data_IF_599931249327
#
_entry.id   IF_599931249327
#
_cell.length_a   1.000
_cell.length_b   1.000
_cell.length_c   1.000
_cell.angle_alpha   90.00
_cell.angle_beta   90.00
_cell.angle_gamma   90.00
#
_symmetry.space_group_name_H-M   'P 1'
#
loop_
_entity.id
_entity.type
_entity.pdbx_description
1 polymer ?
#
# COMPACT_ATOMS: atom_id res chain seq x y z
N UNK A 1 -13.37 8.40 9.23
CA UNK A 1 -11.88 8.26 8.36
C UNK A 1 -10.80 8.08 8.52
N UNK A 2 -10.28 7.27 7.84
CA UNK A 2 -8.47 6.38 7.80
C UNK A 2 -7.90 7.02 6.70
N UNK A 3 -6.43 6.63 6.75
CA UNK A 3 -5.62 7.23 5.90
C UNK A 3 -5.00 5.72 5.85
N UNK A 4 -4.83 5.07 4.53
CA UNK A 4 -3.35 4.09 4.30
C UNK A 4 -2.50 4.86 2.91
N UNK A 5 -1.56 4.44 3.57
CA UNK A 5 -0.47 5.36 3.12
C UNK A 5 0.72 3.97 1.94
N UNK A 6 0.72 3.88 0.67
CA UNK A 6 1.10 3.37 0.11
C UNK A 6 1.66 4.09 -1.32
N UNK A 7 2.16 3.04 -2.61
CA UNK A 7 2.76 3.78 -3.83
C UNK A 7 2.05 3.10 -5.00
N UNK A 8 2.31 4.15 -5.63
CA UNK A 8 1.59 3.30 -7.17
C UNK A 8 2.29 2.24 -7.64
N UNK A 9 2.93 1.61 -7.04
CA UNK A 9 3.58 0.23 -7.34
C UNK A 9 2.52 -0.78 -6.53
N UNK A 10 2.13 -0.81 -5.66
CA UNK A 10 1.16 -1.75 -4.61
C UNK A 10 -0.38 -1.45 -5.51
N UNK A 11 -1.08 -0.08 -5.67
CA UNK A 11 -2.28 0.70 -5.75
C UNK A 11 -2.40 -0.78 -6.80
N UNK A 12 -2.35 -0.87 -7.97
CA UNK A 12 -2.96 -1.87 -8.97
C UNK A 12 -3.63 -3.40 -8.52
N UNK A 13 -2.48 -3.52 -7.38
CA UNK A 13 -2.75 -5.32 -6.48
C UNK A 13 -3.94 -4.94 -5.41
N UNK A 14 -3.76 -3.49 -4.77
CA UNK A 14 -4.25 -3.30 -3.70
C UNK A 14 -6.20 -3.64 -4.47
N UNK A 15 -6.25 -2.45 -5.22
CA UNK A 15 -7.53 -2.38 -6.14
C UNK A 15 -8.23 -3.54 -6.40
N UNK A 16 -6.38 -4.53 -7.12
CA UNK A 16 -7.72 -5.56 -7.73
C UNK A 16 -7.87 -7.05 -6.02
N UNK A 17 -7.39 -6.79 -4.57
CA UNK A 17 -7.52 -7.99 -4.14
C UNK A 17 -8.31 -7.11 -2.68
N UNK A 18 -8.19 -5.85 -2.47
CA UNK A 18 -9.04 -5.59 -1.44
C UNK A 18 -7.90 -5.57 -0.44
N UNK A 19 -6.58 -6.34 -0.86
CA UNK A 19 -5.32 -6.00 0.62
C UNK A 19 -5.17 -4.73 0.37
N UNK A 20 -4.92 -4.25 1.60
CA UNK A 20 -4.17 -2.61 1.74
C UNK A 20 -2.59 -2.94 2.10
N UNK A 21 -2.15 -4.30 1.47
CA UNK A 21 -0.82 -5.13 1.94
C UNK A 21 -0.41 -6.06 0.58
N UNK A 22 -0.40 -6.30 -0.35
CA UNK A 22 -1.35 -6.93 -1.55
C UNK A 22 0.76 -7.45 -1.19
N UNK A 23 0.45 -8.96 -1.08
CA UNK A 23 1.58 -10.40 -0.85
C UNK A 23 2.01 -10.02 0.94
N UNK A 24 2.53 -11.20 1.40
CA UNK A 24 3.66 -10.86 2.06
C UNK A 24 4.81 -10.44 1.95
N UNK A 25 5.00 -9.17 1.61
CA UNK A 25 6.37 -8.83 1.00
C UNK A 25 6.92 -8.60 1.99
N UNK A 26 8.38 -7.72 1.67
CA UNK A 26 9.53 -7.56 2.33
C UNK A 26 9.12 -5.99 3.17
N UNK A 27 8.21 -6.03 3.21
CA UNK A 27 7.61 -5.30 4.55
C UNK A 27 6.72 -5.94 5.78
N UNK A 28 6.81 -7.15 5.22
CA UNK A 28 6.31 -8.05 6.16
C UNK A 28 7.18 -8.09 7.57
N UNK A 29 7.13 -7.88 8.66
CA UNK A 29 8.59 -7.82 9.73
C UNK A 29 8.31 -9.27 9.85
N UNK A 30 9.50 -10.24 9.70
CA UNK A 30 9.64 -11.35 10.50
C UNK A 30 9.55 -11.53 11.54
N UNK A 31 8.84 -12.49 11.76
CA UNK A 31 8.61 -12.83 13.29
C UNK A 31 7.55 -12.13 13.74
N UNK A 32 6.80 -11.30 13.51
CA UNK A 32 5.20 -10.76 13.57
C UNK A 32 4.24 -12.60 13.91
N UNK A 33 3.34 -12.36 14.33
CA UNK A 33 2.22 -13.25 14.11
C UNK A 33 1.16 -12.56 13.42
N UNK A 34 0.70 -13.84 12.96
CA UNK A 34 -0.27 -13.79 11.42
C UNK A 34 -1.94 -13.69 12.47
N UNK A 35 -2.88 -12.60 12.29
CA UNK A 35 -2.74 -11.66 11.09
C UNK A 35 -1.91 -10.25 11.50
N UNK A 36 -1.41 -10.35 10.45
CA UNK A 36 -0.48 -8.98 10.36
C UNK A 36 -1.18 -7.70 10.62
N UNK A 37 -1.25 -6.55 11.66
CA UNK A 37 -1.86 -5.83 12.24
C UNK A 37 -1.13 -4.31 11.77
N UNK A 38 -1.49 -3.37 10.67
CA UNK A 38 -1.43 -2.16 10.44
C UNK A 38 -1.30 -1.61 9.66
N UNK A 39 -2.95 -1.12 9.20
CA UNK A 39 -3.15 -1.05 7.49
C UNK A 39 -3.94 0.49 7.58
N UNK A 40 -4.10 1.03 8.08
CA UNK A 40 -4.56 2.57 8.34
C UNK A 40 -4.26 3.53 9.66
N UNK A 41 -4.53 4.70 9.22
CA UNK A 41 -4.26 6.07 10.72
C UNK A 41 -5.14 6.83 10.15
N UNK A 42 -5.61 7.32 11.73
CA UNK A 42 -6.27 8.70 11.76
C UNK A 42 -5.02 10.37 11.59
N UNK A 43 -4.02 9.52 11.18
CA UNK A 43 -2.99 11.13 10.77
C UNK A 43 -3.38 10.98 8.92
N UNK A 44 -3.84 12.55 8.99
CA UNK A 44 -3.65 12.71 7.29
C UNK A 44 -2.68 13.10 7.02
N UNK A 45 -1.19 13.36 7.80
CA UNK A 45 -0.16 13.97 7.62
C UNK A 45 1.21 13.06 6.66
N UNK A 46 0.86 11.63 7.17
CA UNK A 46 1.86 10.83 6.56
C UNK A 46 2.00 9.94 7.49
N UNK A 47 2.25 8.44 6.75
CA UNK A 47 3.13 7.41 7.46
C UNK A 47 4.27 7.30 6.99
N UNK A 48 5.80 7.59 7.64
CA UNK A 48 6.68 7.47 7.53
C UNK A 48 7.34 5.88 7.08
N UNK A 49 6.99 5.07 7.02
CA UNK A 49 6.85 3.71 7.08
C UNK A 49 7.18 3.00 5.64
N UNK A 50 6.89 3.81 4.44
CA UNK A 50 6.42 3.59 3.45
C UNK A 50 7.94 3.15 2.68
N UNK A 51 8.40 1.91 3.16
CA UNK A 51 10.07 1.85 2.59
C UNK A 51 9.90 1.70 0.96
N UNK A 52 10.32 2.49 0.13
CA UNK A 52 10.73 2.35 -1.49
C UNK A 52 11.68 3.17 -1.65
N UNK A 53 12.29 3.10 -3.21
CA UNK A 53 13.34 3.27 -3.80
C UNK A 53 12.83 4.99 -3.65
N UNK A 54 13.86 6.04 -3.02
CA UNK A 54 13.57 7.60 -3.02
C UNK A 54 14.09 7.71 -4.48
N UNK A 55 14.68 7.12 -5.10
CA UNK A 55 15.25 7.71 -6.31
C UNK A 55 14.73 7.20 -7.50
N UNK A 56 13.76 6.18 -7.46
CA UNK A 56 12.13 6.00 -8.69
C UNK A 56 11.24 6.79 -7.90
N UNK A 57 11.31 7.29 -6.81
CA UNK A 57 10.44 8.86 -6.64
C UNK A 57 10.98 9.88 -6.91
N UNK A 58 11.82 10.43 -6.61
CA UNK A 58 12.49 11.72 -7.41
C UNK A 58 12.14 11.69 -8.50
N UNK A 59 12.56 10.19 -9.39
CA UNK A 59 12.52 10.34 -10.93
C UNK A 59 10.91 10.32 -11.74
N UNK A 60 10.30 10.19 -10.57
CA UNK A 60 8.61 9.86 -10.69
C UNK A 60 8.36 9.21 -11.47
N UNK A 61 9.16 7.85 -10.97
CA UNK A 61 9.02 6.06 -11.88
C UNK A 61 7.67 5.56 -10.33
N UNK A 62 7.30 6.18 -9.50
CA UNK A 62 6.42 5.94 -8.84
C UNK A 62 5.86 7.30 -8.15
N UNK A 63 4.40 7.29 -7.61
CA UNK A 63 3.94 8.42 -7.32
C UNK A 63 3.84 7.96 -5.44
N UNK A 64 3.36 8.14 -4.50
CA UNK A 64 3.30 8.02 -3.24
C UNK A 64 1.94 8.39 -3.25
N UNK A 65 1.02 7.53 -2.41
CA UNK A 65 -0.37 7.18 -2.52
C UNK A 65 -0.79 7.17 -1.30
N UNK A 66 -2.20 7.80 -0.97
CA UNK A 66 -2.70 8.30 0.20
C UNK A 66 -4.20 7.38 -0.07
N UNK A 67 -4.95 6.56 0.22
CA UNK A 67 -6.44 6.28 0.36
C UNK A 67 -7.02 6.71 1.48
N UNK A 68 -8.01 7.40 1.12
CA UNK A 68 -8.94 7.86 2.34
C UNK A 68 -9.91 6.63 2.34
N UNK A 69 -10.11 6.29 3.16
CA UNK A 69 -11.02 4.96 3.45
C UNK A 69 -12.34 5.37 4.70
N UNK A 70 -13.49 4.62 4.71
CA UNK A 70 -14.33 4.67 5.89
C UNK A 70 -13.20 4.31 6.94
N UNK A 71 -13.98 4.36 8.02
CA UNK A 71 -13.50 3.77 9.28
C UNK A 71 -14.11 2.75 10.06
N UNK A 72 -15.32 2.71 10.12
CA UNK A 72 -16.31 1.35 9.88
C UNK A 72 -15.48 0.23 9.83
N UNK A 73 -14.94 0.03 9.26
CA UNK A 73 -14.28 -1.27 8.73
C UNK A 73 -12.91 -1.62 9.85
N UNK A 74 -12.33 -0.31 10.51
CA UNK A 74 -11.19 -0.26 11.32
C UNK A 74 -11.36 -0.19 12.80
N UNK A 75 -10.60 -0.88 14.03
CA UNK A 75 -10.74 -0.96 15.60
C UNK A 75 -9.04 0.04 15.44
N UNK A 76 -9.16 0.42 16.77
CA UNK A 76 -7.71 1.25 17.60
C UNK A 76 -6.83 0.14 17.90
N UNK A 77 -5.50 0.64 17.42
CA UNK A 77 -4.23 -0.53 17.59
C UNK A 77 -4.48 -0.80 19.12
N UNK A 78 -4.68 -0.27 20.01
CA UNK A 78 -4.79 -0.56 21.70
C UNK A 78 -5.69 -1.94 21.72
N UNK A 79 -6.51 -2.58 20.99
CA UNK A 79 -7.19 -3.21 20.91
C UNK A 79 -6.87 -4.67 20.60
N UNK A 80 -5.82 -4.47 19.60
CA UNK A 80 -5.48 -5.65 18.95
C UNK A 80 -4.47 -7.02 19.51
N UNK A 81 -4.45 -6.56 21.29
CA UNK A 81 -4.13 -7.90 21.67
C UNK A 81 -5.43 -8.78 22.74
N UNK A 82 -6.08 -7.53 22.59
CA UNK A 82 -7.90 -8.29 22.95
C UNK A 82 -8.11 -9.11 22.13
N UNK A 83 -8.15 -8.54 20.99
CA UNK A 83 -8.90 -9.64 19.70
C UNK A 83 -8.44 -10.69 19.62
N UNK A 84 -6.51 -10.64 19.43
CA UNK A 84 -6.00 -11.25 19.22
C UNK A 84 -4.36 -11.66 20.02
N UNK A 85 -4.64 -12.26 20.59
CA UNK A 85 -3.62 -12.50 22.19
C UNK A 85 -2.74 -13.01 21.81
N UNK A 86 -2.36 -13.44 20.45
CA UNK A 86 -1.01 -13.81 19.66
C UNK A 86 -0.15 -12.86 19.76
N UNK A 87 -0.47 -11.88 19.81
CA UNK A 87 0.20 -10.20 19.41
C UNK A 87 0.69 -10.40 21.05
N UNK A 88 1.57 -10.75 21.72
CA UNK A 88 1.98 -10.50 23.05
C UNK A 88 2.76 -8.97 23.27
N UNK A 89 2.44 -9.02 24.27
CA UNK A 89 3.03 -7.59 25.23
C UNK A 89 4.14 -6.84 24.75
N UNK A 90 5.38 -7.76 24.64
CA UNK A 90 6.46 -7.82 23.55
C UNK A 90 6.53 -6.86 21.95
N UNK A 91 5.91 -7.93 21.39
CA UNK A 91 5.98 -7.40 20.13
C UNK A 91 5.00 -6.12 20.01
N UNK A 92 3.77 -5.81 20.78
CA UNK A 92 3.15 -4.41 20.56
C UNK A 92 4.22 -3.45 21.15
N UNK A 93 5.29 -3.33 22.28
CA UNK A 93 6.15 -2.26 22.74
C UNK A 93 7.10 -2.53 21.51
N UNK A 94 7.62 -3.68 21.07
CA UNK A 94 8.42 -2.83 19.86
C UNK A 94 8.14 -2.43 18.47
N UNK A 95 7.15 -2.60 18.20
CA UNK A 95 6.47 -2.45 17.08
C UNK A 95 6.24 -0.61 17.57
N UNK A 96 5.20 -0.53 19.02
CA UNK A 96 5.14 1.03 19.27
C UNK A 96 6.44 1.98 19.24
N UNK A 97 7.33 1.34 19.40
CA UNK A 97 8.91 1.90 19.66
C UNK A 97 9.42 2.26 18.51
N UNK A 98 9.51 1.32 17.64
CA UNK A 98 9.53 1.49 16.35
C UNK A 98 9.10 2.45 15.58
N UNK A 99 7.83 2.37 15.66
CA UNK A 99 6.85 3.71 15.31
C UNK A 99 6.63 4.84 15.91
N UNK A 100 6.82 4.82 16.65
CA UNK A 100 7.38 6.38 17.55
C UNK A 100 8.79 6.64 17.01
N UNK A 101 10.08 6.18 17.22
CA UNK A 101 11.54 6.68 16.56
C UNK A 101 11.23 7.15 15.02
N UNK A 102 10.07 6.31 14.39
CA UNK A 102 9.88 7.04 12.89
C UNK A 102 8.59 8.14 13.16
N UNK A 103 8.41 8.47 14.23
CA UNK A 103 7.91 9.46 14.19
C UNK A 103 6.01 9.30 14.07
N UNK A 104 5.82 8.49 13.93
CA UNK A 104 4.30 8.21 13.77
C UNK A 104 3.45 7.65 14.87
N UNK A 105 2.52 8.11 15.65
CA UNK A 105 1.89 7.70 16.89
C UNK A 105 1.03 6.94 16.81
N UNK A 106 1.03 5.31 17.31
CA UNK A 106 0.60 4.86 17.36
C UNK A 106 -0.52 4.40 18.41
N UNK A 107 -1.30 5.14 18.45
CA UNK A 107 -2.24 5.83 19.32
C UNK A 107 -3.68 6.02 18.04
N UNK A 108 -3.41 6.37 17.02
CA UNK A 108 -3.80 6.70 16.04
C UNK A 108 -3.74 5.90 14.67
N UNK A 109 -2.95 4.43 14.90
CA UNK A 109 -3.36 3.37 14.18
C UNK A 109 -4.41 2.54 14.69
N UNK A 110 -5.10 2.16 13.04
CA UNK A 110 -5.80 2.07 12.98
C UNK A 110 -5.54 0.11 12.79
N UNK A 111 -6.31 -1.10 12.68
CA UNK A 111 -6.30 -2.15 12.53
C UNK A 111 -7.65 -2.86 11.42
N UNK A 112 -7.17 -3.59 10.87
CA UNK A 112 -8.11 -4.52 10.26
C UNK A 112 -7.52 -5.83 10.23
N UNK A 113 -8.39 -7.03 9.74
CA UNK A 113 -8.06 -7.96 9.52
C UNK A 113 -7.87 -8.92 8.04
N UNK A 114 -7.87 -9.09 6.70
CA UNK A 114 -7.82 -9.47 5.98
C UNK A 114 -8.37 -8.17 4.82
N UNK A 115 -8.70 -8.64 3.81
CA UNK A 115 -9.19 -7.51 2.74
C UNK A 115 -10.30 -6.70 2.47
N UNK A 116 -10.19 -5.98 2.38
CA UNK A 116 -10.88 -4.51 2.44
C UNK A 116 -11.86 -4.55 1.14
N UNK A 117 -13.53 -5.22 1.09
CA UNK A 117 -13.74 -4.84 -0.15
C UNK A 117 -13.90 -3.23 -0.59
N UNK A 118 -13.05 -2.98 -1.62
CA UNK A 118 -12.57 -1.09 -2.00
C UNK A 118 -14.21 -0.81 -2.97
N UNK A 119 -15.18 -0.73 -2.45
CA UNK A 119 -16.19 -0.58 -3.14
C UNK A 119 -16.04 0.98 -2.89
N UNK A 120 -16.87 1.59 -3.66
CA UNK A 120 -17.02 3.27 -3.97
C UNK A 120 -17.45 3.87 -2.32
N UNK A 121 -18.09 2.90 -1.63
CA UNK A 121 -19.08 3.10 -0.63
C UNK A 121 -17.29 3.54 0.78
N UNK A 122 -16.94 2.61 0.27
CA UNK A 122 -15.05 2.24 1.60
C UNK A 122 -13.80 3.26 1.09
N UNK A 123 -13.78 3.17 -0.59
CA UNK A 123 -12.50 3.92 -0.77
C UNK A 123 -13.44 5.15 -1.25
N UNK A 124 -13.06 6.12 -0.46
CA UNK A 124 -13.69 7.79 -0.90
C UNK A 124 -12.79 8.45 -1.21
N UNK A 125 -11.27 8.40 -1.34
CA UNK A 125 -10.69 8.73 -1.87
C UNK A 125 -9.21 8.66 -2.63
N UNK A 126 -8.91 8.63 -3.34
CA UNK A 126 -7.40 8.57 -3.95
C UNK A 126 -6.52 10.00 -4.19
N UNK A 127 -5.42 9.93 -3.19
CA UNK A 127 -4.92 11.36 -3.09
C UNK A 127 -3.19 10.79 -3.58
N UNK A 128 -2.46 11.57 -4.32
CA UNK A 128 -1.05 11.39 -5.29
C UNK A 128 -0.27 12.58 -4.54
N UNK A 129 0.60 11.62 -4.56
CA UNK A 129 2.15 12.75 -4.19
C UNK A 129 3.14 12.76 -4.83
N UNK A 130 3.74 13.59 -5.82
CA UNK A 130 4.95 13.58 -6.62
C UNK A 130 6.37 14.15 -6.07
N UNK A 131 7.24 13.78 -6.34
CA UNK A 131 8.11 14.06 -5.69
C UNK A 131 8.44 16.03 -6.65
N UNK A 132 8.08 16.14 -7.87
CA UNK A 132 8.16 17.51 -8.05
C UNK A 132 6.89 18.35 -7.52
N UNK A 133 5.80 18.23 -7.21
CA UNK A 133 4.82 18.57 -6.81
C UNK A 133 4.41 19.13 -5.33
N UNK A 134 5.62 17.96 -4.43
CA UNK A 134 5.53 17.90 -2.78
C UNK A 134 3.98 18.11 -2.06
N UNK A 135 2.66 18.56 -2.95
CA UNK A 135 1.82 18.04 -2.65
C UNK A 135 0.48 17.44 -2.76
N UNK A 136 -0.01 16.91 -1.69
CA UNK A 136 -1.06 15.65 -1.88
C UNK A 136 -2.22 16.12 -2.55
N UNK A 137 -2.42 15.66 -3.71
CA UNK A 137 -3.79 15.95 -4.28
C UNK A 137 -4.86 14.73 -4.76
N UNK A 138 -6.07 14.96 -5.16
CA UNK A 138 -6.95 14.35 -5.58
C UNK A 138 -6.81 13.66 -7.04
N UNK A 139 -6.99 12.72 -6.94
CA UNK A 139 -6.35 12.20 -8.59
C UNK A 139 -7.78 10.93 -9.06
N UNK A 140 -8.27 11.27 -10.03
CA UNK A 140 -8.99 10.07 -10.50
C UNK A 140 -7.76 8.91 -11.29
N UNK A 141 -8.44 7.89 -11.11
CA UNK A 141 -7.53 6.65 -11.83
C UNK A 141 -8.45 5.59 -12.78
N UNK A 142 -8.02 4.48 -13.28
CA UNK A 142 -8.58 3.80 -14.08
C UNK A 142 -7.83 2.61 -13.74
N UNK A 143 -8.68 1.51 -13.14
CA UNK A 143 -7.86 0.44 -13.70
C UNK A 143 -7.70 -0.38 -14.52
N UNK A 144 -6.65 -0.83 -14.98
CA UNK A 144 -6.38 -1.60 -16.58
C UNK A 144 -6.58 -3.04 -16.76
N UNK A 145 -6.92 -3.43 -17.59
CA UNK A 145 -7.19 -5.14 -17.52
C UNK A 145 -5.42 -6.03 -17.30
N UNK A 146 -5.27 -7.32 -16.43
CA UNK A 146 -4.17 -7.45 -16.13
C UNK A 146 -3.38 -8.17 -16.99
N UNK A 147 -2.34 -7.85 -17.76
CA UNK A 147 -1.69 -8.60 -18.95
C UNK A 147 -0.87 -9.47 -18.31
N UNK A 148 -0.42 -10.96 -18.88
CA UNK A 148 0.31 -11.85 -18.76
C UNK A 148 1.45 -11.73 -19.34
N UNK A 149 2.79 -11.27 -19.10
CA UNK A 149 3.90 -11.61 -19.87
C UNK A 149 5.33 -12.01 -19.23
N UNK A 150 6.13 -12.82 -19.46
CA UNK A 150 7.24 -13.40 -19.11
C UNK A 150 7.04 -14.25 -18.06
N UNK A 151 5.89 -15.13 -17.84
CA UNK A 151 5.43 -15.52 -16.62
C UNK A 151 5.05 -14.78 -15.61
N UNK A 152 4.88 -13.25 -15.78
CA UNK A 152 4.83 -12.52 -14.86
C UNK A 152 3.19 -12.37 -14.60
N UNK A 153 2.19 -12.24 -13.92
CA UNK A 153 0.92 -11.62 -14.16
C UNK A 153 0.55 -9.68 -14.23
N UNK A 154 1.10 -9.08 -14.49
CA UNK A 154 1.31 -7.59 -14.53
C UNK A 154 -0.07 -6.50 -14.45
N UNK A 155 -0.39 -5.85 -13.34
CA UNK A 155 -1.43 -4.67 -12.93
C UNK A 155 -1.13 -3.87 -13.01
N UNK A 156 -1.91 -2.92 -13.91
CA UNK A 156 -1.53 -1.71 -13.95
C UNK A 156 -2.80 -0.51 -13.35
N UNK A 157 -2.44 0.78 -13.10
CA UNK A 157 -3.20 1.76 -13.18
C UNK A 157 -2.66 2.91 -13.70
N UNK A 158 -3.82 3.66 -14.51
CA UNK A 158 -3.85 4.92 -15.00
C UNK A 158 -3.61 5.97 -14.22
N UNK A 159 -3.20 6.81 -13.68
CA UNK A 159 -3.35 8.18 -12.86
C UNK A 159 -2.64 9.64 -13.81
N UNK A 160 -3.82 10.33 -14.04
CA UNK A 160 -3.72 11.57 -14.86
C UNK A 160 -2.37 11.20 -15.67
N UNK A 161 -3.02 10.21 -17.09
CA UNK A 161 -2.26 9.66 -18.10
C UNK A 161 -1.30 9.22 -18.28
N UNK A 162 -0.64 8.94 -16.81
CA UNK A 162 0.52 7.86 -16.77
C UNK A 162 0.33 6.81 -16.47
N UNK A 163 0.87 5.54 -16.85
CA UNK A 163 0.24 4.22 -16.37
C UNK A 163 1.31 3.62 -15.95
N UNK A 164 1.10 3.17 -14.12
CA UNK A 164 2.06 2.68 -13.27
C UNK A 164 1.61 1.25 -13.08
N UNK A 165 2.49 0.12 -13.27
CA UNK A 165 2.60 -1.18 -13.40
C UNK A 165 3.41 -2.09 -12.79
N UNK A 166 2.54 -2.97 -12.07
CA UNK A 166 4.18 -3.93 -11.43
C UNK A 166 3.58 -5.28 -11.86
N UNK A 167 4.31 -6.53 -11.20
CA UNK A 167 3.99 -7.60 -11.38
C UNK A 167 4.70 -8.12 -9.91
N UNK A 168 3.73 -9.02 -9.51
CA UNK A 168 3.92 -9.90 -8.13
C UNK A 168 4.78 -10.88 -8.62
N UNK A 169 5.85 -10.86 -7.87
CA UNK A 169 6.29 -12.51 -7.92
C UNK A 169 6.54 -12.97 -6.37
N UNK A 170 5.66 -13.67 -6.37
CA UNK A 170 5.39 -14.69 -4.75
C UNK A 170 6.56 -15.64 -5.04
N UNK A 171 7.60 -15.35 -3.81
CA UNK A 171 8.60 -16.53 -3.16
C UNK A 171 8.14 -17.15 -2.37
N UNK A 172 9.28 -18.69 -2.29
CA UNK A 172 8.31 -19.98 -1.66
C UNK A 172 8.95 -19.63 -0.29
N UNK A 173 8.97 -18.60 0.50
CA UNK A 173 8.63 -18.18 1.55
C UNK A 173 7.38 -17.70 2.09
N UNK A 174 7.09 -17.47 0.78
CA UNK A 174 5.12 -16.77 0.70
C UNK A 174 5.84 -15.30 0.10
N UNK A 175 7.61 -14.90 0.60
CA UNK A 175 7.55 -13.31 -0.05
C UNK A 175 7.18 -12.92 -1.46
N UNK A 176 7.04 -11.51 -1.12
CA UNK A 176 6.91 -11.01 -2.40
C UNK A 176 7.78 -10.03 -2.63
N UNK A 177 8.15 -9.80 -4.31
CA UNK A 177 8.83 -9.44 -4.44
C UNK A 177 8.00 -8.40 -5.99
N UNK A 178 8.09 -6.85 -6.19
CA UNK A 178 7.82 -6.29 -7.58
C UNK A 178 8.91 -6.18 -8.62
N UNK A 179 8.48 -6.13 -9.74
CA UNK A 179 8.98 -5.61 -10.79
C UNK A 179 8.30 -4.22 -11.19
N UNK A 180 8.58 -3.20 -11.58
CA UNK A 180 7.87 -2.04 -11.80
C UNK A 180 8.12 -1.34 -12.83
N UNK A 181 7.24 -0.67 -13.64
CA UNK A 181 7.23 -0.30 -15.15
C UNK A 181 6.59 0.88 -14.78
N UNK A 182 6.95 2.26 -15.91
CA UNK A 182 6.04 3.40 -16.15
C UNK A 182 6.12 3.60 -17.29
N UNK A 183 4.73 4.07 -18.19
CA UNK A 183 4.82 4.49 -19.18
C UNK A 183 3.71 5.82 -19.29
N UNK A 184 3.74 6.22 -20.95
CA UNK A 184 3.07 7.01 -21.14
C UNK A 184 2.02 6.69 -22.06
N UNK A 185 1.00 6.66 -22.21
CA UNK A 185 0.45 6.03 -23.31
C UNK A 185 -0.45 4.68 -22.67
N UNK A 186 -1.13 4.21 -23.72
CA UNK A 186 -2.40 2.75 -23.36
C UNK A 186 -1.37 1.76 -23.06
N UNK A 187 -1.46 0.85 -22.15
CA UNK A 187 -0.82 0.07 -21.69
C UNK A 187 -0.46 -1.09 -22.39
N UNK A 188 -0.45 -1.00 -23.57
CA UNK A 188 0.19 -1.97 -24.87
C UNK A 188 1.50 -1.31 -24.97
N UNK A 189 1.84 0.01 -24.60
CA UNK A 189 3.14 0.83 -24.59
C UNK A 189 4.18 -0.31 -23.96
N UNK A 190 3.73 -0.17 -23.05
CA UNK A 190 4.49 -1.47 -22.27
C UNK A 190 4.99 -2.50 -22.63
N UNK A 191 4.23 -3.15 -23.72
CA UNK A 191 4.48 -4.58 -24.20
C UNK A 191 5.48 -4.54 -25.11
N UNK A 192 5.98 -3.37 -25.93
CA UNK A 192 6.72 -3.58 -26.50
C UNK A 192 8.74 -3.06 -26.25
N UNK A 193 8.98 -2.33 -24.72
CA UNK A 193 9.31 -1.62 -24.12
C UNK A 193 10.54 -2.39 -23.27
N UNK A 194 10.22 -3.84 -22.91
CA UNK A 194 10.89 -4.35 -21.74
C UNK A 194 11.78 -5.87 -22.79
#
# INVERSE_FOLDING_TARGET
>A
MVYHFTTSVHLPWILATGELRPGRGASFIQGLPDPDFLWATTDSRGERTMSLSKEAYRNGELLLIRLELDDGEFWPWGEAQQRHPEWTDELVRVLNLSGIIKGADPRKWMCRVGALPLSNEILTSIQVKSWSSGIWRKSAYEELDPVRRAGYTWRSVRIDGVTYSSAQQVREDGGCAYQIARSYGPARAIADAA
#
